data_IF_937085910159
#
_entry.id   IF_937085910159
#
_cell.length_a   1.000
_cell.length_b   1.000
_cell.length_c   1.000
_cell.angle_alpha   90.00
_cell.angle_beta   90.00
_cell.angle_gamma   90.00
#
_symmetry.space_group_name_H-M   'P 1'
#
loop_
_entity.id
_entity.type
_entity.pdbx_description
1 polymer ?
#
# COMPACT_ATOMS: atom_id res chain seq x y z
N UNK A 1 -11.55 29.77 -1.86
CA UNK A 1 -11.55 28.14 -2.16
C UNK A 1 -10.24 27.53 -1.91
N UNK A 2 -10.37 26.78 -0.53
CA UNK A 2 -9.31 26.06 0.02
C UNK A 2 -8.93 24.94 -0.56
N UNK A 3 -8.75 24.54 -1.30
CA UNK A 3 -7.93 23.08 -2.14
C UNK A 3 -8.18 22.33 -0.18
N UNK A 4 -8.87 21.02 -0.12
CA UNK A 4 -8.20 20.16 1.19
C UNK A 4 -6.78 19.81 0.81
N UNK A 5 -6.13 19.97 1.84
CA UNK A 5 -4.68 19.66 1.67
C UNK A 5 -4.73 17.97 2.01
N UNK A 6 -3.97 17.38 1.14
CA UNK A 6 -3.73 16.07 1.14
C UNK A 6 -2.12 16.07 2.65
N UNK A 7 -2.29 15.80 3.45
CA UNK A 7 -1.24 15.61 4.78
C UNK A 7 -0.56 13.99 4.48
N UNK A 8 1.04 14.04 3.54
CA UNK A 8 1.31 12.39 3.65
C UNK A 8 1.87 12.18 4.79
N UNK A 9 1.40 11.50 5.96
CA UNK A 9 1.93 11.23 7.35
C UNK A 9 2.42 9.74 6.68
N UNK A 10 3.74 9.21 6.63
CA UNK A 10 4.06 8.52 6.45
C UNK A 10 4.03 7.61 8.12
N UNK A 11 3.26 6.94 8.29
CA UNK A 11 3.08 5.66 9.10
C UNK A 11 3.84 4.17 8.76
N UNK A 12 4.90 3.86 9.25
CA UNK A 12 5.40 2.62 9.07
C UNK A 12 4.47 1.83 10.16
N UNK A 13 3.74 1.26 9.60
CA UNK A 13 2.78 0.41 9.58
C UNK A 13 3.27 -1.18 9.68
N UNK A 14 4.22 -1.53 10.86
CA UNK A 14 4.61 -2.91 10.60
C UNK A 14 3.98 -4.04 10.50
N UNK A 15 2.27 -4.34 10.06
CA UNK A 15 1.71 -5.42 9.56
C UNK A 15 1.85 -5.49 7.82
N UNK A 16 2.63 -6.68 7.38
CA UNK A 16 2.36 -6.79 6.24
C UNK A 16 0.98 -6.09 5.04
N UNK A 17 1.20 -5.56 3.81
CA UNK A 17 0.14 -4.71 2.83
C UNK A 17 -0.91 -5.64 3.10
N UNK A 18 -0.73 -6.89 2.97
CA UNK A 18 -2.06 -7.37 2.79
C UNK A 18 -2.90 -7.65 3.92
N UNK A 19 -2.23 -8.06 4.98
CA UNK A 19 -2.76 -8.04 6.21
C UNK A 19 -3.38 -7.08 6.66
N UNK A 20 -2.81 -5.93 6.59
CA UNK A 20 -3.19 -4.82 6.73
C UNK A 20 -4.59 -4.03 6.16
N UNK A 21 -4.37 -4.57 4.55
CA UNK A 21 -5.47 -4.40 3.80
C UNK A 21 -6.72 -5.06 4.60
N UNK A 22 -6.65 -6.64 4.44
CA UNK A 22 -7.53 -7.17 4.92
C UNK A 22 -8.21 -7.20 6.14
N UNK A 23 -7.12 -6.60 7.22
CA UNK A 23 -7.75 -5.82 8.61
C UNK A 23 -8.58 -4.50 8.51
N UNK A 24 -7.89 -4.10 7.53
CA UNK A 24 -9.24 -2.66 7.17
C UNK A 24 -10.14 -2.24 6.68
N UNK A 25 -9.73 -3.75 5.58
CA UNK A 25 -11.33 -4.06 4.80
C UNK A 25 -12.68 -4.63 5.64
N UNK A 26 -12.23 -5.30 6.62
CA UNK A 26 -13.39 -6.11 7.55
C UNK A 26 -13.89 -4.82 8.30
N UNK A 27 -12.93 -3.79 8.67
CA UNK A 27 -13.93 -2.85 9.03
C UNK A 27 -14.89 -1.67 8.13
N UNK A 28 -13.90 -1.53 6.73
CA UNK A 28 -14.64 -0.51 5.71
C UNK A 28 -14.26 -1.01 4.93
N UNK A 29 -14.87 -1.29 3.65
CA UNK A 29 -14.64 -1.53 2.40
C UNK A 29 -13.11 -0.41 1.55
N UNK A 30 -12.52 -1.02 0.54
CA UNK A 30 -11.92 -0.41 -0.41
C UNK A 30 -12.39 -0.56 -1.73
N UNK A 31 -12.06 0.64 -2.27
CA UNK A 31 -12.70 0.62 -4.03
C UNK A 31 -11.77 -0.41 -4.86
N UNK A 32 -12.71 -1.53 -5.70
CA UNK A 32 -12.02 -2.85 -6.15
C UNK A 32 -11.63 -2.34 -7.87
N UNK A 33 -10.29 -1.37 -7.53
CA UNK A 33 -9.71 -1.10 -9.02
C UNK A 33 -8.94 -1.95 -9.47
N UNK A 34 -8.39 -1.63 -10.40
CA UNK A 34 -6.94 -2.47 -11.22
C UNK A 34 -5.74 -2.02 -10.54
N UNK A 35 -5.69 -1.14 -9.70
CA UNK A 35 -4.45 -0.80 -8.62
C UNK A 35 -4.65 -1.71 -7.55
N UNK A 36 -5.65 -1.82 -7.32
CA UNK A 36 -6.47 -2.68 -5.83
C UNK A 36 -6.41 -4.06 -6.02
N UNK A 37 -6.57 -4.63 -7.27
CA UNK A 37 -6.42 -6.39 -8.10
C UNK A 37 -4.92 -6.34 -7.86
N UNK A 38 -4.26 -5.40 -8.93
CA UNK A 38 -2.26 -5.57 -8.71
C UNK A 38 -1.82 -5.86 -7.21
N UNK A 39 -2.94 -5.40 -6.14
CA UNK A 39 -2.18 -5.07 -5.21
C UNK A 39 -0.85 -3.94 -4.57
N UNK A 40 -1.34 -2.82 -5.61
CA UNK A 40 -0.78 -1.47 -5.55
C UNK A 40 -1.03 -0.57 -4.87
N UNK A 41 -2.25 -0.17 -4.80
CA UNK A 41 -3.20 0.92 -3.98
C UNK A 41 -4.27 0.53 -3.28
N UNK A 42 -4.89 1.16 -2.49
CA UNK A 42 -5.90 0.77 -1.54
C UNK A 42 -6.59 2.04 -1.31
N UNK A 43 -7.98 2.34 -1.74
CA UNK A 43 -8.41 3.48 -1.32
C UNK A 43 -9.75 3.14 -0.32
N UNK A 44 -9.49 3.25 0.47
CA UNK A 44 -10.79 3.23 1.64
C UNK A 44 -11.91 4.85 1.68
N UNK A 45 -12.73 4.88 0.89
CA UNK A 45 -13.25 6.23 0.57
C UNK A 45 -14.25 6.55 2.23
N UNK A 46 -14.80 5.68 2.83
CA UNK A 46 -15.41 6.07 4.03
C UNK A 46 -14.73 7.15 5.18
N UNK A 47 -13.27 6.13 4.96
CA UNK A 47 -12.43 6.69 6.11
C UNK A 47 -11.23 7.56 5.61
N UNK A 48 -11.37 7.99 4.48
CA UNK A 48 -10.34 9.28 3.46
C UNK A 48 -9.08 8.65 3.75
N UNK A 49 -8.79 7.20 3.98
CA UNK A 49 -7.37 6.79 3.83
C UNK A 49 -7.32 5.78 2.49
N UNK A 50 -5.83 6.24 1.80
CA UNK A 50 -5.17 5.45 0.61
C UNK A 50 -3.83 5.54 1.18
N UNK A 51 -3.76 3.50 0.55
CA UNK A 51 -2.57 3.18 1.06
C UNK A 51 -1.82 2.88 -0.41
N UNK A 52 -0.94 2.97 -0.37
CA UNK A 52 0.21 2.88 -1.95
C UNK A 52 1.92 2.49 -1.40
N UNK A 53 1.88 1.39 -2.11
CA UNK A 53 3.53 0.88 -2.54
C UNK A 53 3.79 0.73 -4.23
N UNK A 54 5.08 0.79 -4.55
CA UNK A 54 5.71 0.86 -5.50
C UNK A 54 5.69 -0.31 -6.71
N UNK A 55 5.93 -1.56 -5.62
CA UNK A 55 6.05 -2.82 -6.05
C UNK A 55 5.73 -3.80 -5.13
N UNK A 56 5.03 -4.79 -5.58
CA UNK A 56 4.17 -5.65 -4.87
C UNK A 56 5.46 -6.62 -4.54
N UNK A 57 5.72 -7.17 -3.48
CA UNK A 57 6.61 -8.18 -3.02
C UNK A 57 6.02 -9.08 -2.03
N UNK A 58 6.08 -10.40 -2.14
CA UNK A 58 5.51 -11.64 -1.58
C UNK A 58 6.47 -12.44 -0.89
N UNK A 59 6.18 -13.46 0.35
CA UNK A 59 7.10 -14.13 0.62
C UNK A 59 7.49 -15.29 -0.78
N UNK A 60 6.64 -15.72 -1.53
CA UNK A 60 6.94 -16.27 -2.44
C UNK A 60 8.38 -16.24 -3.47
N UNK A 61 7.97 -14.81 -3.55
CA UNK A 61 9.01 -14.37 -4.71
C UNK A 61 10.09 -13.69 -3.93
N UNK A 62 10.14 -13.11 -2.51
CA UNK A 62 11.11 -13.50 -1.50
C UNK A 62 12.28 -14.37 -1.22
N UNK A 63 11.14 -15.96 -1.68
CA UNK A 63 12.22 -17.64 -1.39
C UNK A 63 12.26 -17.91 -2.85
N UNK A 64 12.16 -17.40 -4.02
CA UNK A 64 11.96 -17.75 -5.39
C UNK A 64 13.55 -17.80 -5.70
N UNK A 65 14.22 -18.72 -6.49
CA UNK A 65 15.17 -19.23 -7.11
C UNK A 65 15.91 -17.47 -7.37
N UNK A 66 15.23 -16.70 -9.02
CA UNK A 66 15.38 -15.46 -9.28
C UNK A 66 15.86 -14.56 -8.51
N UNK A 67 14.83 -14.50 -7.33
CA UNK A 67 15.31 -13.51 -6.22
C UNK A 67 16.78 -13.53 -5.51
N UNK A 68 16.86 -15.09 -4.96
CA UNK A 68 18.07 -14.92 -4.11
C UNK A 68 19.10 -15.85 -4.82
N UNK A 69 18.96 -15.59 -6.52
CA UNK A 69 20.57 -15.69 -7.20
C UNK A 69 20.86 -14.51 -8.03
N UNK A 70 19.66 -13.60 -8.69
CA UNK A 70 19.74 -12.26 -9.18
C UNK A 70 19.93 -11.29 -8.87
N UNK A 71 19.37 -11.02 -7.35
CA UNK A 71 19.83 -9.69 -6.78
C UNK A 71 20.73 -10.12 -5.74
N UNK A 72 21.74 -8.94 -5.51
CA UNK A 72 22.35 -8.70 -4.90
C UNK A 72 22.22 -8.67 -3.15
N UNK A 73 22.62 -8.94 -2.02
CA UNK A 73 22.37 -8.68 -0.32
C UNK A 73 21.56 -7.37 -0.43
N UNK A 74 22.39 -6.28 -0.84
CA UNK A 74 21.55 -4.82 -1.08
C UNK A 74 20.51 -4.88 -1.48
N UNK A 75 20.53 -4.88 -2.92
CA UNK A 75 18.79 -5.41 -3.77
C UNK A 75 17.83 -6.02 -3.05
N UNK A 76 18.09 -7.03 -2.48
CA UNK A 76 17.11 -8.07 -1.92
C UNK A 76 17.03 -7.10 -0.80
N UNK A 77 17.26 -6.23 0.24
CA UNK A 77 17.25 -6.02 1.26
C UNK A 77 16.36 -4.51 0.78
N UNK A 78 16.59 -3.66 -0.45
CA UNK A 78 15.63 -2.58 -0.77
C UNK A 78 14.49 -3.40 -1.35
N UNK A 79 14.12 -4.66 -2.04
CA UNK A 79 12.91 -4.88 -2.47
C UNK A 79 12.29 -5.49 -1.40
N UNK A 80 13.31 -6.28 -0.67
CA UNK A 80 12.13 -6.59 0.98
C UNK A 80 10.99 -5.20 1.54
N UNK A 81 11.03 -3.88 1.07
CA UNK A 81 10.74 -2.66 1.98
C UNK A 81 9.10 -2.69 0.94
N UNK A 82 9.20 -3.36 -0.20
CA UNK A 82 7.83 -3.07 -0.53
C UNK A 82 6.88 -4.77 -0.15
N UNK A 83 7.40 -5.37 0.94
CA UNK A 83 6.60 -6.53 1.46
C UNK A 83 5.26 -5.12 2.37
N UNK A 84 5.68 -4.16 2.51
CA UNK A 84 5.03 -2.67 3.23
C UNK A 84 4.40 -2.03 2.15
N UNK A 85 3.90 -1.57 2.92
CA UNK A 85 3.04 -0.10 2.45
C UNK A 85 4.34 1.28 2.33
N UNK A 86 4.66 2.01 1.20
CA UNK A 86 5.61 3.09 1.19
C UNK A 86 4.68 4.14 2.04
N UNK A 87 3.43 4.46 1.57
CA UNK A 87 2.96 5.16 1.64
C UNK A 87 1.76 5.16 2.45
N UNK A 88 1.09 6.13 3.13
CA UNK A 88 0.08 6.49 3.91
C UNK A 88 -0.25 7.80 3.48
N UNK A 89 -2.05 7.94 2.92
CA UNK A 89 -2.36 9.37 2.75
C UNK A 89 -3.90 8.99 3.41
N UNK A 90 -3.69 10.32 3.92
CA UNK A 90 -5.20 10.52 5.20
C UNK A 90 -5.76 12.27 4.18
N UNK A 91 -6.93 11.96 3.65
CA UNK A 91 -7.61 13.52 3.24
C UNK A 91 -8.52 13.96 3.98
N UNK A 92 -8.68 15.19 3.99
CA UNK A 92 -10.41 15.61 4.44
C UNK A 92 -11.25 14.80 3.85
N UNK A 93 -12.49 15.14 4.81
CA UNK A 93 -13.38 14.68 4.20
C UNK A 93 -14.09 14.86 2.73
N UNK A 94 -14.42 13.69 2.20
CA UNK A 94 -15.34 13.87 0.73
C UNK A 94 -14.17 13.97 -0.29
N UNK A 95 -12.92 13.75 0.03
CA UNK A 95 -11.39 13.61 -0.77
C UNK A 95 -12.01 12.70 -2.30
N UNK A 96 -11.78 11.53 -1.53
CA UNK A 96 -12.10 10.52 -2.91
C UNK A 96 -13.24 10.68 -3.19
N UNK A 97 -14.19 11.07 -2.89
CA UNK A 97 -15.60 10.83 -3.38
C UNK A 97 -16.00 11.55 -5.30
N UNK A 98 -15.01 12.41 -5.83
CA UNK A 98 -14.97 13.22 -6.31
C UNK A 98 -14.53 12.42 -7.49
N UNK A 99 -14.26 11.26 -7.33
CA UNK A 99 -13.78 10.20 -8.26
C UNK A 99 -14.43 8.89 -8.43
#
# INVERSE_FOLDING_TARGET
MLYPTCSIILFRVGLEADDLVKLIDSKTPYTRDIDAELGFSFIFKDIQLALWRPSVMTEEMMNSVEFLTEFTPENQELEKRFFYFRTVAVAAPGYFNRT
#
